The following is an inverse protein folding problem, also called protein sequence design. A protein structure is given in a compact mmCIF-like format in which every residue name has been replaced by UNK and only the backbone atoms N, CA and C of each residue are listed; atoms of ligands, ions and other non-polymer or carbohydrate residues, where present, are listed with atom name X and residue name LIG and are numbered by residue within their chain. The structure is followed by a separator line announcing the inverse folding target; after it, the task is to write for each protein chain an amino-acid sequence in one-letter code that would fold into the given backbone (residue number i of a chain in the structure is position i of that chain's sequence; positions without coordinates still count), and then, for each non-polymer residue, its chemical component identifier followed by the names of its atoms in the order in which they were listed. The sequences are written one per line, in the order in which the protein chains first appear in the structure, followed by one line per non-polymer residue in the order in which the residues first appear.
data_IF_965011982941
#
_entry.id   IF_965011982941
#
_cell.length_a   1.000
_cell.length_b   1.000
_cell.length_c   1.000
_cell.angle_alpha   90.00
_cell.angle_beta   90.00
_cell.angle_gamma   90.00
#
_symmetry.space_group_name_H-M   'P 1'
#
loop_
_entity.id
_entity.type
_entity.pdbx_description
1 polymer ?
#
# COMPACT_ATOMS: atom_id res chain seq x y z
N UNK A 1 -0.58 -21.05 -43.77
CA UNK A 1 -1.29 -20.05 -42.93
C UNK A 1 -0.37 -20.51 -41.36
N UNK A 2 0.06 -20.18 -40.55
CA UNK A 2 0.45 -20.10 -39.08
C UNK A 2 -0.55 -19.91 -38.05
N UNK A 3 -0.75 -21.18 -37.70
CA UNK A 3 -1.57 -21.46 -36.80
C UNK A 3 -1.01 -20.67 -35.42
N UNK A 4 -0.13 -19.61 -34.97
CA UNK A 4 -0.16 -18.80 -34.45
C UNK A 4 -1.03 -17.70 -34.39
N UNK A 5 -0.96 -17.11 -35.71
CA UNK A 5 -1.78 -16.05 -36.11
C UNK A 5 -3.28 -16.38 -35.96
N UNK A 6 -3.67 -17.23 -36.19
CA UNK A 6 -4.96 -17.56 -35.53
C UNK A 6 -5.39 -17.76 -34.37
N UNK A 7 -4.41 -18.39 -33.33
CA UNK A 7 -4.41 -18.29 -31.87
C UNK A 7 -4.68 -17.03 -31.90
N UNK A 8 -3.67 -16.02 -31.94
CA UNK A 8 -3.11 -14.93 -31.08
C UNK A 8 -4.64 -14.24 -31.62
N UNK A 9 -5.15 -14.19 -32.94
CA UNK A 9 -6.40 -13.47 -33.19
C UNK A 9 -7.58 -13.84 -32.42
N UNK A 10 -7.63 -15.27 -31.97
CA UNK A 10 -8.82 -15.76 -31.14
C UNK A 10 -8.60 -15.00 -29.90
N UNK A 11 -7.39 -15.22 -28.99
CA UNK A 11 -6.87 -14.45 -28.25
C UNK A 11 -7.27 -13.09 -27.80
N UNK A 12 -7.09 -12.13 -28.73
CA UNK A 12 -7.72 -10.66 -28.86
C UNK A 12 -8.89 -10.54 -28.86
N UNK A 13 -9.64 -11.62 -29.52
CA UNK A 13 -11.26 -11.68 -29.75
C UNK A 13 -11.76 -11.48 -28.49
N UNK A 14 -11.34 -12.97 -27.81
CA UNK A 14 -12.10 -13.07 -26.18
C UNK A 14 -11.52 -11.70 -24.96
N UNK A 15 -10.26 -11.35 -25.69
CA UNK A 15 -9.96 -10.05 -24.38
C UNK A 15 -11.11 -8.91 -24.66
N UNK A 16 -11.51 -8.27 -26.40
CA UNK A 16 -12.47 -7.63 -26.60
C UNK A 16 -13.75 -8.23 -26.29
N UNK A 17 -14.33 -9.06 -26.05
CA UNK A 17 -15.91 -9.76 -25.38
C UNK A 17 -15.52 -9.73 -23.97
N UNK A 18 -14.16 -9.94 -23.52
CA UNK A 18 -13.87 -9.72 -21.84
C UNK A 18 -14.39 -8.31 -21.47
N UNK A 19 -13.53 -7.19 -21.80
CA UNK A 19 -13.90 -5.83 -21.87
C UNK A 19 -15.12 -5.10 -22.20
N UNK A 20 -16.11 -5.70 -23.35
CA UNK A 20 -17.81 -5.21 -23.11
C UNK A 20 -18.16 -6.08 -22.39
N UNK A 21 -18.10 -7.30 -22.14
CA UNK A 21 -18.96 -7.98 -20.64
C UNK A 21 -18.59 -7.27 -19.47
N UNK A 22 -16.91 -6.72 -19.34
CA UNK A 22 -17.11 -6.23 -18.11
C UNK A 22 -17.52 -4.79 -17.98
N UNK A 23 -17.43 -3.90 -19.12
CA UNK A 23 -18.15 -2.88 -19.25
C UNK A 23 -19.93 -2.62 -18.77
N UNK A 24 -20.23 -3.56 -19.47
CA UNK A 24 -21.65 -3.54 -19.38
C UNK A 24 -22.25 -4.26 -17.35
N UNK A 25 -21.06 -4.97 -17.26
CA UNK A 25 -21.17 -5.37 -15.72
C UNK A 25 -21.65 -4.66 -14.65
N UNK A 26 -20.42 -3.75 -15.16
CA UNK A 26 -20.35 -2.07 -14.44
C UNK A 26 -21.42 -1.43 -14.26
N UNK A 27 -22.75 -1.69 -14.88
CA UNK A 27 -23.69 -1.19 -15.22
C UNK A 27 -25.25 -1.87 -14.20
N UNK A 28 -24.98 -3.04 -14.03
CA UNK A 28 -25.70 -3.88 -14.01
C UNK A 28 -25.22 -4.63 -12.20
N UNK A 29 -24.38 -4.26 -11.79
CA UNK A 29 -24.15 -4.78 -10.53
C UNK A 29 -24.17 -3.62 -8.96
N UNK A 30 -24.32 -4.02 -8.14
CA UNK A 30 -25.04 -3.29 -6.86
C UNK A 30 -23.64 -2.48 -6.47
N UNK A 31 -24.48 -1.48 -6.42
CA UNK A 31 -23.17 0.62 -6.03
C UNK A 31 -22.58 -0.37 -5.08
N UNK A 32 -22.30 -1.74 -3.97
CA UNK A 32 -21.14 -1.84 -3.12
C UNK A 32 -19.96 -2.23 -4.14
N UNK A 33 -20.34 -3.17 -5.19
CA UNK A 33 -19.82 -4.42 -6.24
C UNK A 33 -19.41 -3.63 -7.14
N UNK A 34 -19.82 -2.01 -7.31
CA UNK A 34 -19.64 -1.34 -8.57
C UNK A 34 -17.91 -0.52 -9.04
N UNK A 35 -17.47 -0.86 -7.52
CA UNK A 35 -15.49 0.06 -7.91
C UNK A 35 -14.85 -1.08 -8.08
N UNK A 36 -15.25 -3.08 -7.93
CA UNK A 36 -14.50 -4.11 -8.69
C UNK A 36 -14.33 -4.31 -9.62
N UNK A 37 -16.13 -3.95 -10.27
CA UNK A 37 -16.24 -4.70 -11.05
C UNK A 37 -15.23 -2.87 -12.45
N UNK A 38 -15.76 -2.04 -12.14
CA UNK A 38 -15.15 -0.74 -12.56
C UNK A 38 -13.37 -1.43 -12.92
N UNK A 39 -12.86 -1.71 -11.83
CA UNK A 39 -11.47 -2.07 -11.71
C UNK A 39 -11.07 -3.03 -12.72
N UNK A 40 -11.91 -4.30 -12.75
CA UNK A 40 -11.93 -4.80 -13.65
C UNK A 40 -11.95 -4.54 -15.16
N UNK A 41 -13.32 -3.90 -15.49
CA UNK A 41 -13.20 -3.33 -16.96
C UNK A 41 -12.04 -2.01 -17.19
N UNK A 42 -11.54 -1.55 -16.72
CA UNK A 42 -10.36 -0.52 -16.87
C UNK A 42 -9.17 -1.60 -17.47
N UNK A 43 -9.34 -2.56 -16.66
CA UNK A 43 -7.88 -3.54 -17.11
C UNK A 43 -8.48 -4.34 -18.08
N UNK A 44 -9.29 -5.07 -18.20
CA UNK A 44 -9.84 -5.85 -19.32
C UNK A 44 -9.53 -4.47 -20.70
N UNK A 45 -9.96 -3.65 -20.86
CA UNK A 45 -9.47 -2.49 -21.51
C UNK A 45 -8.31 -2.30 -22.02
N UNK A 46 -7.59 -2.15 -21.05
CA UNK A 46 -6.25 -2.28 -20.83
C UNK A 46 -5.27 -3.09 -21.45
N UNK A 47 -5.95 -4.27 -21.65
CA UNK A 47 -5.34 -5.50 -22.31
C UNK A 47 -5.87 -5.88 -23.05
N UNK A 48 -6.84 -5.71 -23.53
CA UNK A 48 -7.34 -5.49 -25.16
C UNK A 48 -6.96 -4.37 -25.67
N UNK A 49 -6.63 -3.20 -25.37
CA UNK A 49 -6.00 -2.30 -26.24
C UNK A 49 -4.08 -2.61 -26.62
N UNK A 50 -3.47 -3.16 -24.97
CA UNK A 50 -2.24 -3.57 -25.07
C UNK A 50 -1.92 -4.89 -25.79
N UNK A 51 -2.95 -5.48 -26.17
CA UNK A 51 -2.63 -6.72 -27.32
C UNK A 51 -3.30 -6.09 -28.49
N UNK A 52 -4.33 -5.58 -29.32
CA UNK A 52 -4.13 -5.03 -29.97
C UNK A 52 -3.07 -3.86 -30.66
N UNK A 53 -2.45 -3.52 -29.56
CA UNK A 53 -1.28 -2.81 -30.41
C UNK A 53 0.10 -3.57 -30.56
N UNK A 54 -0.02 -4.25 -29.78
CA UNK A 54 1.30 -5.58 -29.45
C UNK A 54 1.21 -6.40 -31.28
N UNK A 55 0.15 -6.85 -31.31
CA UNK A 55 -0.54 -7.64 -32.64
C UNK A 55 -0.08 -6.64 -33.63
N UNK A 56 -0.62 -5.55 -33.55
CA UNK A 56 -0.53 -4.60 -35.25
C UNK A 56 0.92 -3.89 -35.21
N UNK A 57 2.08 -3.92 -34.33
CA UNK A 57 3.07 -4.11 -34.28
C UNK A 57 3.76 -5.09 -34.49
N UNK A 58 3.69 -6.04 -34.54
CA UNK A 58 3.86 -7.28 -34.69
C UNK A 58 3.61 -7.65 -36.97
N UNK A 59 2.55 -7.52 -37.29
CA UNK A 59 1.40 -7.22 -38.43
C UNK A 59 2.63 -6.29 -39.03
N UNK A 60 2.68 -5.35 -39.02
CA UNK A 60 3.64 -3.90 -39.98
C UNK A 60 4.97 -4.34 -39.98
N UNK A 61 5.42 -5.14 -38.86
CA UNK A 61 6.57 -5.43 -38.92
C UNK A 61 6.80 -6.99 -40.09
N UNK A 62 5.62 -7.66 -40.38
CA UNK A 62 5.92 -8.87 -40.83
C UNK A 62 6.26 -10.12 -40.07
N UNK A 63 6.08 -9.90 -38.76
CA UNK A 63 6.80 -10.99 -37.65
C UNK A 63 5.79 -11.67 -37.35
N UNK A 64 6.17 -12.86 -36.82
CA UNK A 64 5.37 -13.81 -36.40
C UNK A 64 4.66 -13.02 -34.79
N UNK A 65 3.34 -13.31 -34.24
CA UNK A 65 3.09 -12.97 -33.31
C UNK A 65 3.44 -13.73 -31.99
N UNK A 66 3.71 -13.10 -30.88
CA UNK A 66 3.87 -13.27 -29.56
C UNK A 66 3.38 -14.58 -29.16
N UNK A 67 4.31 -15.41 -28.90
CA UNK A 67 3.50 -16.65 -27.39
C UNK A 67 2.63 -16.05 -26.93
N UNK A 68 2.16 -15.21 -26.10
CA UNK A 68 0.85 -14.90 -25.31
C UNK A 68 1.08 -13.01 -25.04
N UNK A 69 -0.23 -12.76 -25.45
CA UNK A 69 -0.47 -11.37 -25.06
C UNK A 69 -0.26 -10.96 -23.90
N UNK A 70 -0.06 -9.54 -24.21
CA UNK A 70 0.19 -8.57 -22.74
C UNK A 70 -1.40 -8.54 -21.83
N UNK A 71 -1.42 -9.01 -20.49
CA UNK A 71 -2.25 -9.27 -19.51
C UNK A 71 -1.75 -8.69 -18.73
N UNK A 72 -2.47 -8.03 -17.38
CA UNK A 72 -2.49 -7.42 -16.56
C UNK A 72 -2.26 -8.57 -15.42
N UNK A 73 -1.43 -9.09 -14.53
CA UNK A 73 -1.44 -9.77 -13.35
C UNK A 73 -2.60 -8.92 -12.62
N UNK A 74 -3.67 -9.75 -12.15
CA UNK A 74 -4.16 -9.44 -10.61
C UNK A 74 -3.57 -10.00 -9.39
N UNK A 75 -2.92 -9.18 -8.17
CA UNK A 75 -2.51 -9.90 -6.96
C UNK A 75 -2.91 -10.43 -6.20
N UNK A 76 -3.36 -11.94 -5.78
CA UNK A 76 -4.19 -12.01 -5.05
C UNK A 76 -4.08 -11.57 -4.00
N UNK A 77 -2.87 -11.84 -3.20
CA UNK A 77 -2.53 -11.31 -1.85
C UNK A 77 -2.81 -9.44 -1.55
N UNK A 78 -2.85 -8.80 -2.61
CA UNK A 78 -2.66 -6.82 -2.72
C UNK A 78 -3.87 -6.81 -3.45
N UNK A 79 -5.20 -7.15 -3.28
CA UNK A 79 -6.54 -7.21 -3.96
C UNK A 79 -6.96 -5.70 -3.85
N UNK A 80 -6.70 -5.16 -2.59
CA UNK A 80 -6.97 -3.89 -2.36
C UNK A 80 -6.30 -2.82 -2.86
N UNK A 81 -4.94 -3.39 -2.84
CA UNK A 81 -3.75 -2.15 -3.43
C UNK A 81 -4.15 -1.85 -4.65
N UNK A 82 -4.33 -3.05 -5.40
CA UNK A 82 -4.24 -3.37 -6.42
C UNK A 82 -5.34 -2.84 -7.04
N UNK A 83 -6.79 -3.15 -6.41
CA UNK A 83 -7.67 -2.23 -6.93
C UNK A 83 -7.85 -0.61 -6.98
N UNK A 84 -7.57 0.02 -5.54
CA UNK A 84 -7.32 1.26 -5.09
C UNK A 84 -6.14 2.15 -6.80
N UNK A 85 -5.47 1.10 -6.78
CA UNK A 85 -3.84 1.77 -7.92
C UNK A 85 -4.60 1.44 -8.98
N UNK A 86 -5.40 0.60 -9.72
CA UNK A 86 -6.37 0.23 -11.00
C UNK A 86 -7.36 1.48 -10.75
N UNK A 87 -7.93 1.99 -10.25
CA UNK A 87 -9.00 2.93 -10.17
C UNK A 87 -8.46 4.21 -10.19
N UNK A 88 -7.41 4.56 -9.52
CA UNK A 88 -6.62 6.06 -9.60
C UNK A 88 -6.10 6.09 -10.92
N UNK A 89 -5.11 4.92 -11.60
CA UNK A 89 -4.60 5.35 -12.78
C UNK A 89 -5.58 4.50 -13.95
N UNK A 90 -7.12 4.50 -13.81
CA UNK A 90 -8.19 4.00 -14.74
C UNK A 90 -6.93 2.86 -15.46
N UNK A 91 -7.11 1.72 -14.51
CA UNK A 91 -6.64 0.52 -15.36
C UNK A 91 -5.03 0.50 -16.30
N UNK A 92 -4.29 1.98 -16.55
CA UNK A 92 -3.60 2.15 -17.04
C UNK A 92 -3.83 2.42 -18.68
N UNK A 93 -5.07 2.24 -18.85
CA UNK A 93 -5.73 2.40 -20.28
C UNK A 93 -4.73 3.89 -20.93
N UNK A 94 -4.54 5.31 -20.25
CA UNK A 94 -3.74 6.52 -20.39
C UNK A 94 -1.93 5.36 -21.40
N UNK A 95 -1.46 4.65 -20.40
CA UNK A 95 -0.18 4.36 -20.85
C UNK A 95 0.02 3.30 -22.02
N UNK A 96 -1.20 2.73 -22.31
CA UNK A 96 -1.37 1.59 -23.31
C UNK A 96 -1.65 2.20 -24.82
N UNK A 97 -2.33 4.13 -24.50
CA UNK A 97 -2.69 4.25 -25.93
C UNK A 97 -1.33 4.42 -26.95
N UNK A 98 -1.65 3.97 -28.23
CA UNK A 98 -0.23 3.82 -28.85
C UNK A 98 -0.04 5.11 -29.35
N UNK A 99 1.58 5.42 -28.79
CA UNK A 99 2.33 6.81 -29.28
C UNK A 99 2.68 7.39 -30.63
N UNK A 100 3.04 8.35 -30.67
CA UNK A 100 3.29 9.21 -32.44
C UNK A 100 4.26 8.48 -33.05
N UNK A 101 5.32 7.68 -32.66
CA UNK A 101 6.22 7.02 -33.15
C UNK A 101 5.12 5.81 -33.93
N UNK A 102 4.14 4.89 -33.13
CA UNK A 102 3.51 4.04 -33.43
C UNK A 102 2.47 4.51 -34.93
N UNK A 103 2.13 5.69 -34.75
CA UNK A 103 1.37 6.40 -35.72
C UNK A 103 2.23 6.80 -36.75
N UNK A 104 3.39 6.85 -36.85
CA UNK A 104 3.81 7.67 -37.63
C UNK A 104 4.46 5.94 -38.67
N UNK A 105 4.46 4.98 -37.89
CA UNK A 105 5.12 4.04 -39.09
C UNK A 105 3.80 2.86 -39.66
N UNK A 106 2.61 2.85 -38.74
CA UNK A 106 1.42 3.20 -39.22
C UNK A 106 0.69 3.63 -40.90
N UNK A 107 1.63 5.36 -40.76
CA UNK A 107 1.63 5.98 -41.94
C UNK A 107 2.30 5.52 -42.64
N UNK A 108 3.27 4.65 -42.70
CA UNK A 108 4.37 4.67 -43.89
C UNK A 108 4.33 3.51 -44.10
N UNK A 109 2.63 2.59 -43.73
CA UNK A 109 2.91 1.54 -44.42
C UNK A 109 2.04 1.12 -45.49
N UNK A 110 2.04 0.19 -46.77
CA UNK A 110 1.43 0.65 -47.52
C UNK A 110 -0.55 0.82 -47.64
N UNK A 111 -1.01 1.54 -48.71
CA UNK A 111 -2.16 2.18 -48.10
C UNK A 111 -3.00 1.01 -48.41
N UNK A 112 -4.19 0.93 -47.28
CA UNK A 112 -4.99 0.06 -47.13
C UNK A 112 -6.36 0.57 -46.20
N UNK A 113 -7.38 0.45 -46.59
CA UNK A 113 -8.55 1.09 -45.97
C UNK A 113 -9.01 0.42 -44.54
N UNK A 114 -8.14 -0.54 -43.97
CA UNK A 114 -8.38 -1.14 -43.00
C UNK A 114 -7.54 -0.79 -42.41
N UNK A 115 -6.44 -0.26 -42.75
CA UNK A 115 -5.54 0.23 -41.78
C UNK A 115 -5.33 1.87 -41.63
N UNK A 116 -6.20 2.56 -42.55
CA UNK A 116 -6.78 3.70 -42.58
C UNK A 116 -7.69 3.54 -41.15
N UNK A 117 -8.46 3.29 -40.85
CA UNK A 117 -9.51 2.96 -39.99
C UNK A 117 -8.96 2.70 -38.81
N UNK A 118 -8.23 1.76 -38.67
CA UNK A 118 -6.99 1.77 -37.07
C UNK A 118 -6.21 2.87 -37.02
N UNK A 119 -5.55 3.65 -38.34
CA UNK A 119 -4.93 4.75 -38.21
C UNK A 119 -5.83 6.26 -37.66
N UNK A 120 -7.14 6.33 -37.62
CA UNK A 120 -8.29 6.79 -37.20
C UNK A 120 -8.32 6.96 -35.64
N UNK A 121 -8.77 5.71 -35.43
CA UNK A 121 -8.83 5.12 -34.26
C UNK A 121 -7.93 5.24 -33.11
N UNK A 122 -6.40 5.52 -33.61
CA UNK A 122 -5.40 5.62 -33.01
C UNK A 122 -5.06 6.92 -32.78
N UNK A 123 -5.72 8.31 -33.62
CA UNK A 123 -5.59 9.47 -33.52
C UNK A 123 -7.04 10.12 -32.55
N UNK A 124 -8.13 9.18 -32.91
CA UNK A 124 -9.33 9.49 -31.79
C UNK A 124 -9.29 8.94 -30.18
N UNK A 125 -7.99 8.19 -30.38
CA UNK A 125 -7.01 8.08 -29.06
C UNK A 125 -6.21 8.62 -28.49
N UNK A 126 -5.38 9.20 -29.66
CA UNK A 126 -4.53 10.49 -29.05
C UNK A 126 -5.59 11.68 -28.84
N UNK A 127 -6.41 12.08 -29.47
CA UNK A 127 -7.13 12.95 -28.92
C UNK A 127 -7.60 12.69 -27.49
N UNK A 128 -8.12 11.67 -26.88
CA UNK A 128 -8.75 11.71 -25.64
C UNK A 128 -7.38 11.59 -24.50
N UNK A 129 -6.33 11.16 -24.96
CA UNK A 129 -4.65 11.50 -24.13
C UNK A 129 -4.55 12.58 -24.04
N UNK A 130 -5.05 13.79 -24.88
CA UNK A 130 -4.46 14.91 -25.00
C UNK A 130 -5.40 15.40 -24.14
N UNK A 131 -7.08 15.46 -24.12
CA UNK A 131 -8.04 15.55 -23.24
C UNK A 131 -7.74 15.29 -22.18
N UNK A 132 -6.99 13.92 -21.60
CA UNK A 132 -6.46 13.59 -20.11
C UNK A 132 -5.46 14.99 -19.44
N UNK A 133 -4.13 14.95 -20.61
CA UNK A 133 -2.89 15.38 -20.37
C UNK A 133 -3.70 17.40 -19.95
N UNK A 134 -4.38 17.88 -20.75
CA UNK A 134 -4.59 19.24 -20.85
C UNK A 134 -5.70 19.50 -20.36
N UNK A 135 -7.07 18.98 -19.74
CA UNK A 135 -8.18 19.68 -19.19
C UNK A 135 -7.55 20.37 -18.04
N UNK A 136 -6.59 19.62 -17.22
CA UNK A 136 -6.34 20.30 -15.85
C UNK A 136 -5.62 20.93 -15.92
N UNK A 137 -5.04 21.82 -17.19
CA UNK A 137 -4.98 23.16 -17.04
C UNK A 137 -5.91 24.05 -17.65
N UNK A 138 -6.78 23.93 -17.45
CA UNK A 138 -7.95 24.74 -18.48
C UNK A 138 -8.27 25.02 -17.14
N UNK A 139 -8.31 24.76 -15.36
CA UNK A 139 -8.26 25.58 -14.23
C UNK A 139 -7.46 26.33 -13.83
N UNK A 140 -8.02 27.35 -13.52
CA UNK A 140 -7.27 28.26 -12.52
C UNK A 140 -7.60 28.31 -10.84
N UNK A 141 -6.58 29.14 -10.32
CA UNK A 141 -7.16 29.41 -8.81
C UNK A 141 -7.57 30.63 -9.22
N UNK A 142 -8.02 31.12 -8.70
CA UNK A 142 -9.38 32.44 -8.47
C UNK A 142 -9.68 33.14 -7.02
N UNK A 143 -9.72 34.47 -7.06
CA UNK A 143 -10.30 35.40 -5.47
C UNK A 143 -11.47 35.75 -6.29
N UNK A 144 -12.63 35.49 -5.31
CA UNK A 144 -13.89 35.25 -5.78
C UNK A 144 -14.27 36.74 -5.63
N UNK A 145 -15.49 38.32 -5.99
CA UNK A 145 -15.36 38.99 -5.96
C UNK A 145 -16.12 38.78 -4.06
N UNK A 146 -16.10 39.98 -3.24
CA UNK A 146 -16.12 39.89 -2.29
C UNK A 146 -17.56 40.37 -1.53
N UNK A 147 -18.11 41.13 -3.08
CA UNK A 147 -19.72 41.08 -3.58
C UNK A 147 -20.44 40.35 -3.78
N UNK A 148 -20.36 39.57 -3.84
CA UNK A 148 -21.44 38.22 -4.72
C UNK A 148 -22.30 37.59 -3.86
N UNK A 149 -23.29 37.40 -3.90
CA UNK A 149 -24.29 36.03 -3.27
C UNK A 149 -23.73 34.92 -3.50
N UNK A 150 -23.97 33.92 -2.82
CA UNK A 150 -23.18 32.27 -3.16
C UNK A 150 -24.25 31.91 -4.19
N UNK A 151 -24.49 32.34 -5.28
CA UNK A 151 -25.35 31.15 -6.66
C UNK A 151 -24.49 30.49 -7.03
N UNK A 152 -25.51 29.04 -7.20
CA UNK A 152 -24.61 27.89 -7.87
C UNK A 152 -24.36 27.59 -9.04
N UNK A 153 -23.54 28.97 -9.79
CA UNK A 153 -23.60 28.57 -10.88
C UNK A 153 -21.97 28.95 -11.82
N UNK A 154 -21.30 28.01 -12.17
CA UNK A 154 -20.07 27.73 -12.45
C UNK A 154 -19.15 28.66 -13.38
N UNK A 155 -20.08 29.59 -13.23
CA UNK A 155 -19.41 31.32 -13.72
C UNK A 155 -19.55 32.12 -12.57
N UNK A 156 -18.08 31.81 -11.54
CA UNK A 156 -17.96 32.64 -10.23
C UNK A 156 -17.38 33.24 -10.67
N UNK A 157 -18.50 35.03 -10.50
CA UNK A 157 -17.31 36.28 -10.92
C UNK A 157 -16.03 36.41 -10.08
N UNK A 158 -14.96 36.78 -10.36
CA UNK A 158 -13.46 37.08 -9.40
C UNK A 158 -12.69 37.32 -10.64
N UNK A 159 -11.52 37.61 -10.08
CA UNK A 159 -10.04 37.72 -10.67
C UNK A 159 -9.45 36.90 -10.66
N UNK A 160 -8.64 36.58 -11.13
CA UNK A 160 -7.65 35.04 -11.73
C UNK A 160 -6.31 35.77 -10.74
N UNK A 161 -6.02 34.66 -9.87
CA UNK A 161 -5.09 34.39 -8.89
C UNK A 161 -3.76 34.65 -9.51
N UNK A 162 -3.07 35.42 -8.77
CA UNK A 162 -1.22 36.30 -9.22
C UNK A 162 -0.84 35.00 -9.69
N UNK A 163 -0.09 34.87 -11.12
CA UNK A 163 0.74 33.28 -10.56
C UNK A 163 2.26 33.36 -10.11
N UNK A 164 2.69 32.15 -9.93
CA UNK A 164 4.27 32.25 -9.40
C UNK A 164 5.11 32.83 -10.91
N UNK A 165 6.17 33.66 -10.10
CA UNK A 165 7.30 34.76 -10.65
C UNK A 165 7.75 33.15 -11.98
N UNK A 166 8.14 33.60 -13.34
CA UNK A 166 8.63 32.99 -14.46
C UNK A 166 7.90 31.67 -14.65
N UNK A 167 6.25 31.33 -14.38
CA UNK A 167 4.97 30.67 -14.53
C UNK A 167 4.28 31.54 -14.90
N UNK A 168 3.95 31.94 -16.16
CA UNK A 168 2.72 32.55 -16.71
C UNK A 168 1.47 32.26 -17.09
N UNK A 169 1.58 31.02 -17.26
CA UNK A 169 0.58 29.90 -17.27
C UNK A 169 -0.40 29.96 -15.86
N UNK A 170 -1.84 30.31 -15.81
CA UNK A 170 -2.37 30.47 -14.80
C UNK A 170 -3.29 28.65 -14.35
N UNK A 171 -3.18 27.90 -14.87
CA UNK A 171 -3.63 26.43 -15.04
C UNK A 171 -2.14 25.72 -14.50
N UNK A 172 -0.94 26.11 -14.79
CA UNK A 172 0.19 25.15 -14.37
C UNK A 172 0.14 24.72 -13.01
N UNK A 173 0.15 23.44 -12.77
CA UNK A 173 0.02 22.82 -11.25
C UNK A 173 0.41 23.27 -10.05
N UNK A 174 1.55 24.30 -10.27
CA UNK A 174 2.41 25.14 -9.18
C UNK A 174 1.33 25.66 -8.78
N UNK A 175 0.77 26.67 -9.94
CA UNK A 175 0.06 28.11 -9.49
C UNK A 175 -1.14 27.68 -8.70
N UNK A 176 -1.66 26.51 -9.34
CA UNK A 176 -2.74 25.95 -8.59
C UNK A 176 -2.41 25.46 -7.25
N UNK A 177 -1.31 24.87 -7.15
CA UNK A 177 -1.00 23.94 -5.85
C UNK A 177 -0.27 24.88 -4.78
N UNK A 178 0.25 26.57 -5.33
CA UNK A 178 0.46 27.39 -3.98
C UNK A 178 -0.15 28.74 -4.93
N UNK A 179 -1.70 28.70 -4.24
CA UNK A 179 -2.74 30.18 -4.71
C UNK A 179 -1.68 31.25 -4.25
N UNK A 180 -1.64 32.48 -4.95
CA UNK A 180 -0.97 33.82 -4.14
C UNK A 180 -2.65 34.38 -4.12
N UNK A 181 -2.39 35.62 -3.61
CA UNK A 181 -2.76 36.92 -3.30
C UNK A 181 -4.59 36.65 -2.80
N UNK A 182 -4.64 35.58 -2.12
CA UNK A 182 -5.69 35.74 -1.02
C UNK A 182 -6.77 34.06 -2.15
N UNK A 183 -6.49 33.45 -2.89
CA UNK A 183 -7.21 32.56 -4.16
C UNK A 183 -8.26 31.94 -2.79
N UNK A 184 -9.37 31.66 -3.04
CA UNK A 184 -10.04 30.87 -1.79
C UNK A 184 -10.84 29.57 -2.52
N UNK A 185 -10.53 29.07 -4.32
CA UNK A 185 -10.90 28.31 -4.92
C UNK A 185 -10.61 28.53 -6.26
N UNK A 186 -11.22 26.98 -7.07
CA UNK A 186 -10.56 26.94 -7.98
C UNK A 186 -11.68 27.27 -9.43
N UNK A 187 -11.65 27.56 -10.70
CA UNK A 187 -12.50 27.95 -11.11
C UNK A 187 -12.03 27.28 -12.94
N UNK A 188 -12.59 27.04 -13.80
CA UNK A 188 -12.62 27.27 -15.46
C UNK A 188 -11.73 28.36 -15.65
N UNK A 189 -10.60 28.47 -16.61
CA UNK A 189 -10.51 29.69 -17.55
C UNK A 189 -11.54 30.71 -18.03
N UNK A 190 -11.77 31.64 -17.67
CA UNK A 190 -13.09 32.57 -18.19
C UNK A 190 -12.78 32.41 -19.53
N UNK A 191 -13.74 32.32 -20.57
CA UNK A 191 -13.58 31.98 -22.09
C UNK A 191 -12.83 30.75 -22.79
N UNK A 192 -12.82 29.67 -21.96
CA UNK A 192 -12.49 28.47 -22.10
C UNK A 192 -13.16 27.40 -22.18
N UNK A 193 -14.31 27.81 -21.84
CA UNK A 193 -15.33 26.09 -20.94
C UNK A 193 -15.58 25.49 -22.41
N UNK A 194 -15.68 26.29 -23.76
CA UNK A 194 -15.89 25.49 -24.87
C UNK A 194 -14.73 24.24 -25.11
N UNK A 195 -13.21 24.91 -25.38
CA UNK A 195 -12.17 24.31 -25.18
C UNK A 195 -12.18 22.62 -23.80
N UNK A 196 -12.70 23.75 -22.74
CA UNK A 196 -12.75 22.71 -21.80
C UNK A 196 -13.57 21.44 -21.79
N UNK A 197 -14.93 22.00 -22.45
CA UNK A 197 -16.06 21.10 -22.48
C UNK A 197 -15.64 19.57 -23.97
N UNK A 198 -14.99 20.04 -25.06
CA UNK A 198 -14.22 19.47 -26.11
C UNK A 198 -13.31 18.54 -24.75
N UNK A 199 -12.33 18.83 -24.37
CA UNK A 199 -11.15 17.80 -23.96
C UNK A 199 -11.29 16.91 -22.85
N UNK A 200 -13.36 17.64 -22.40
CA UNK A 200 -13.33 16.74 -21.15
C UNK A 200 -14.23 15.49 -21.73
N UNK A 201 -15.30 15.80 -22.58
CA UNK A 201 -15.41 15.19 -23.24
C UNK A 201 -14.80 13.90 -24.45
N UNK A 202 -13.32 14.14 -24.63
CA UNK A 202 -12.32 13.97 -25.70
C UNK A 202 -11.90 12.62 -24.35
N UNK A 203 -11.35 13.16 -23.30
CA UNK A 203 -11.32 12.32 -22.04
C UNK A 203 -12.00 11.42 -21.98
N UNK A 204 -13.00 11.75 -21.37
CA UNK A 204 -14.57 10.82 -21.15
C UNK A 204 -14.54 9.49 -22.06
N UNK A 205 -14.52 9.72 -23.67
CA UNK A 205 -14.83 9.04 -24.79
C UNK A 205 -13.86 7.83 -24.57
N UNK A 206 -12.59 7.64 -23.93
CA UNK A 206 -11.28 7.20 -24.15
C UNK A 206 -11.73 5.76 -24.12
N UNK A 207 -12.89 5.18 -23.29
CA UNK A 207 -13.56 3.88 -22.90
C UNK A 207 -13.84 3.47 -24.27
N UNK A 208 -14.76 3.93 -25.06
CA UNK A 208 -15.47 3.55 -26.01
C UNK A 208 -14.41 3.94 -27.51
N UNK A 209 -13.56 4.79 -27.47
CA UNK A 209 -11.84 4.55 -28.34
C UNK A 209 -11.53 3.28 -28.18
N UNK A 210 -11.10 2.97 -26.92
CA UNK A 210 -10.21 1.97 -26.80
C UNK A 210 -10.64 0.78 -27.50
N UNK A 211 -12.36 0.15 -27.27
CA UNK A 211 -12.79 -0.66 -28.20
C UNK A 211 -12.84 -0.44 -29.85
N UNK A 212 -13.46 0.53 -29.88
CA UNK A 212 -13.30 0.75 -31.24
C UNK A 212 -11.79 0.75 -31.93
N UNK A 213 -11.04 1.09 -31.56
CA UNK A 213 -9.46 0.42 -31.99
C UNK A 213 -8.98 -0.62 -31.92
N UNK A 214 -9.30 -1.44 -30.92
CA UNK A 214 -9.11 -2.91 -30.67
C UNK A 214 -9.76 -3.46 -31.94
N UNK A 215 -11.53 -2.61 -32.07
CA UNK A 215 -11.87 -3.35 -32.93
C UNK A 215 -11.48 -3.52 -34.43
N UNK A 216 -11.12 -2.08 -34.52
CA UNK A 216 -10.51 -2.24 -36.12
C UNK A 216 -9.09 -2.65 -36.18
N UNK A 217 -8.46 -2.74 -35.37
CA UNK A 217 -6.97 -4.04 -35.56
C UNK A 217 -7.58 -5.08 -35.69
N UNK A 218 -8.34 -5.95 -34.71
CA UNK A 218 -9.22 -7.08 -34.99
C UNK A 218 -9.61 -7.76 -36.77
N UNK A 219 -10.27 -6.66 -36.86
CA UNK A 219 -11.09 -6.71 -38.40
C UNK A 219 -9.74 -6.43 -39.64
N UNK A 220 -8.64 -5.63 -39.30
CA UNK A 220 -7.30 -5.74 -40.03
C UNK A 220 -6.89 -7.26 -40.10
N UNK A 221 -6.57 -7.87 -38.96
CA UNK A 221 -5.95 -8.97 -38.65
C UNK A 221 -6.71 -10.29 -38.88
N UNK A 222 -7.97 -10.42 -39.33
CA UNK A 222 -8.71 -10.99 -39.17
C UNK A 222 -8.68 -11.10 -40.95
N UNK A 223 -9.01 -10.15 -41.84
CA UNK A 223 -8.70 -9.85 -43.30
C UNK A 223 -7.46 -10.31 -43.75
N UNK A 224 -6.02 -9.81 -43.11
CA UNK A 224 -4.42 -10.39 -43.79
C UNK A 224 -4.36 -11.49 -43.07
N UNK A 225 -4.66 -11.72 -41.73
CA UNK A 225 -3.91 -13.51 -41.66
C UNK A 225 -5.56 -14.10 -41.24
N UNK A 226 -6.22 -14.54 -41.27
CA UNK A 226 -7.25 -15.61 -41.11
C UNK A 226 -8.20 -15.11 -42.26
N UNK A 227 -8.16 -14.91 -43.62
CA UNK A 227 -8.29 -14.94 -44.78
C UNK A 227 -9.65 -14.77 -44.64
N UNK A 228 -10.18 -13.36 -43.97
CA UNK A 228 -11.47 -13.14 -43.80
C UNK A 228 -12.29 -13.81 -42.34
N UNK A 229 -12.03 -15.32 -42.13
CA UNK A 229 -12.72 -15.66 -41.48
C UNK A 229 -12.09 -16.00 -39.71
N UNK A 230 -12.82 -14.96 -39.03
CA UNK A 230 -12.42 -14.79 -37.61
C UNK A 230 -12.62 -16.18 -36.78
N UNK A 231 -11.89 -16.78 -35.98
CA UNK A 231 -11.38 -17.23 -35.11
C UNK A 231 -12.72 -17.84 -34.29
N UNK A 232 -12.57 -18.46 -33.84
CA UNK A 232 -13.72 -18.49 -32.38
C UNK A 232 -13.29 -18.02 -31.32
N UNK A 233 -14.14 -17.27 -29.99
CA UNK A 233 -13.51 -16.85 -28.67
C UNK A 233 -12.04 -17.54 -28.51
N UNK A 234 -11.30 -17.57 -28.35
CA UNK A 234 -10.12 -18.11 -27.11
C UNK A 234 -10.46 -18.14 -25.58
N UNK A 235 -9.80 -18.94 -24.60
CA UNK A 235 -9.96 -18.78 -23.41
C UNK A 235 -10.00 -17.25 -22.64
N UNK A 236 -10.62 -17.09 -21.97
CA UNK A 236 -10.27 -15.68 -21.05
C UNK A 236 -9.02 -15.70 -20.44
N UNK A 237 -8.36 -14.45 -20.35
CA UNK A 237 -7.24 -14.40 -19.45
C UNK A 237 -7.15 -13.17 -18.60
N UNK A 238 -5.99 -12.94 -17.18
CA UNK A 238 -6.37 -12.06 -16.71
C UNK A 238 -7.25 -11.39 -15.95
N UNK A 239 -7.55 -9.96 -16.35
CA UNK A 239 -9.05 -9.09 -15.86
C UNK A 239 -10.14 -9.97 -16.37
N UNK A 240 -10.04 -10.91 -17.63
CA UNK A 240 -10.83 -11.64 -18.46
C UNK A 240 -12.01 -12.50 -17.49
N UNK A 241 -10.66 -13.37 -16.32
CA UNK A 241 -11.22 -14.72 -16.02
C UNK A 241 -12.23 -13.50 -14.90
N UNK A 242 -11.67 -13.09 -14.24
CA UNK A 242 -12.39 -11.97 -13.19
C UNK A 242 -14.04 -11.83 -13.28
N UNK A 243 -14.53 -11.57 -14.52
CA UNK A 243 -15.68 -10.79 -15.02
C UNK A 243 -16.35 -11.86 -14.44
N UNK A 244 -17.78 -11.53 -13.81
CA UNK A 244 -18.69 -12.27 -13.36
C UNK A 244 -18.29 -13.04 -12.01
N UNK A 245 -16.86 -12.46 -11.51
CA UNK A 245 -16.33 -13.50 -10.41
C UNK A 245 -16.01 -12.44 -9.65
N UNK A 246 -16.10 -11.12 -9.30
CA UNK A 246 -15.83 -9.92 -8.55
C UNK A 246 -15.49 -10.33 -7.24
N UNK A 247 -16.46 -10.84 -6.65
CA UNK A 247 -16.70 -11.50 -4.78
C UNK A 247 -15.64 -12.41 -4.56
N UNK A 248 -14.77 -13.12 -5.73
CA UNK A 248 -14.15 -13.62 -5.66
C UNK A 248 -12.61 -13.62 -5.79
N UNK A 249 -12.61 -11.86 -5.96
CA UNK A 249 -11.76 -11.53 -6.67
C UNK A 249 -11.09 -10.47 -5.25
N UNK A 250 -12.45 -9.41 -4.64
CA UNK A 250 -12.10 -8.64 -4.35
C UNK A 250 -13.39 -8.85 -3.05
N UNK A 251 -13.67 -9.55 -1.88
CA UNK A 251 -14.88 -9.49 -1.23
C UNK A 251 -15.22 -8.32 -0.53
N UNK A 252 -16.67 -8.24 -0.61
CA UNK A 252 -17.31 -6.99 0.26
C UNK A 252 -16.79 -6.94 1.74
N UNK A 253 -15.92 -5.74 2.21
CA UNK A 253 -15.26 -5.30 3.07
C UNK A 253 -16.87 -5.00 4.17
N UNK A 254 -16.77 -5.82 5.34
CA UNK A 254 -17.63 -4.93 6.32
C UNK A 254 -17.35 -3.37 6.66
N UNK A 255 -18.37 -2.94 5.89
CA UNK A 255 -17.86 -1.24 6.40
C UNK A 255 -17.66 -0.99 8.17
N UNK A 256 -16.55 0.09 8.54
CA UNK A 256 -16.84 0.72 9.27
C UNK A 256 -18.46 1.20 9.64
N UNK A 257 -19.28 0.87 11.09
CA UNK A 257 -20.28 1.37 11.23
C UNK A 257 -20.32 3.07 11.50
N UNK A 258 -21.55 3.42 10.99
CA UNK A 258 -21.50 5.29 11.03
C UNK A 258 -21.43 5.55 12.59
N UNK A 259 -21.87 4.90 13.07
CA UNK A 259 -22.19 5.24 14.95
C UNK A 259 -21.58 3.66 15.37
N UNK A 260 -20.49 3.90 16.52
CA UNK A 260 -20.40 2.80 17.34
C UNK A 260 -21.13 2.67 18.15
N UNK A 261 -21.20 1.46 18.69
CA UNK A 261 -22.59 1.23 20.11
C UNK A 261 -21.54 0.84 20.83
N UNK A 262 -21.74 0.92 21.96
CA UNK A 262 -20.88 0.65 23.51
C UNK A 262 -20.04 -0.30 23.47
N UNK A 263 -19.95 -2.06 22.70
CA UNK A 263 -19.87 -3.23 22.97
C UNK A 263 -18.93 -2.85 21.68
N UNK A 264 -18.86 -2.33 20.33
CA UNK A 264 -18.10 -1.85 19.57
C UNK A 264 -17.18 -1.20 19.94
N UNK A 265 -17.39 -0.45 20.73
CA UNK A 265 -16.24 0.73 21.12
C UNK A 265 -15.27 0.22 21.97
N UNK A 266 -15.84 -0.49 22.88
CA UNK A 266 -15.14 -0.99 23.81
C UNK A 266 -14.04 -2.03 23.45
N UNK A 267 -14.34 -2.90 21.69
CA UNK A 267 -13.71 -3.52 21.35
C UNK A 267 -12.60 -3.06 20.57
N UNK A 268 -12.98 -1.43 20.29
CA UNK A 268 -11.29 -0.79 19.76
C UNK A 268 -10.72 0.10 20.80
N UNK A 269 -11.52 0.04 22.11
CA UNK A 269 -10.73 0.58 23.28
C UNK A 269 -9.43 -0.75 23.81
N UNK A 270 -10.36 -2.09 23.55
CA UNK A 270 -9.15 -3.31 24.37
C UNK A 270 -7.72 -3.26 23.11
N UNK A 271 -8.30 -3.27 21.91
CA UNK A 271 -7.20 -3.16 20.55
C UNK A 271 -6.31 -2.10 20.34
N UNK A 272 -6.63 -0.93 20.77
CA UNK A 272 -6.25 0.06 21.04
C UNK A 272 -5.09 0.04 22.23
N UNK A 273 -5.54 -0.07 23.63
CA UNK A 273 -4.91 -0.71 24.63
C UNK A 273 -3.72 -1.62 24.18
N UNK A 274 -4.20 -2.72 23.48
CA UNK A 274 -3.18 -3.40 23.06
C UNK A 274 -1.87 -3.13 22.30
N UNK A 275 -2.18 -2.63 21.31
CA UNK A 275 -1.61 -1.72 20.19
C UNK A 275 -0.70 -0.59 21.70
N UNK A 276 -1.13 -0.32 22.12
CA UNK A 276 -0.11 0.71 23.39
C UNK A 276 0.41 -0.43 23.93
N UNK A 277 0.21 -1.31 24.75
CA UNK A 277 0.98 -1.98 25.56
C UNK A 277 2.15 -2.68 25.12
N UNK A 278 2.05 -2.97 24.00
CA UNK A 278 3.04 -3.35 23.20
C UNK A 278 3.95 -2.44 22.22
N UNK A 279 3.29 -1.32 21.78
CA UNK A 279 4.56 0.06 21.58
C UNK A 279 5.07 0.39 23.07
N UNK A 280 5.19 -0.07 24.47
CA UNK A 280 5.93 0.14 24.98
C UNK A 280 7.29 -0.69 25.49
N UNK A 281 6.66 -1.66 24.64
CA UNK A 281 8.18 -3.34 24.70
C UNK A 281 9.78 -2.60 24.44
N UNK A 282 9.81 -1.50 23.36
CA UNK A 282 11.20 -1.14 22.54
C UNK A 282 11.69 0.06 23.95
N UNK A 283 10.75 0.69 24.49
CA UNK A 283 10.95 1.60 25.50
C UNK A 283 11.03 1.05 26.90
N UNK A 284 10.50 0.06 27.10
CA UNK A 284 10.93 -0.97 28.82
C UNK A 284 11.97 -1.76 28.68
N UNK A 285 12.45 -2.39 27.57
CA UNK A 285 13.42 -3.36 27.22
C UNK A 285 14.90 -2.04 27.09
N UNK A 286 14.60 -1.41 26.28
CA UNK A 286 15.96 -0.49 25.85
C UNK A 286 16.19 0.62 27.51
N UNK A 287 15.31 1.21 28.00
CA UNK A 287 15.78 1.56 29.21
C UNK A 287 16.55 0.72 30.28
N UNK A 288 16.12 -0.88 30.37
CA UNK A 288 16.53 -1.79 30.95
C UNK A 288 17.98 -2.46 30.43
N UNK A 289 18.25 -2.39 29.72
CA UNK A 289 19.74 -2.94 28.51
C UNK A 289 20.25 -1.74 28.68
N UNK A 290 20.31 -0.26 29.34
CA UNK A 290 21.12 0.99 29.33
C UNK A 290 21.37 1.39 27.82
N UNK A 291 20.34 0.72 27.16
CA UNK A 291 20.50 1.83 25.82
C UNK A 291 19.69 2.79 25.33
N UNK A 292 19.74 3.65 26.62
CA UNK A 292 19.55 5.07 26.13
C UNK A 292 20.04 5.79 24.96
N UNK A 293 21.51 5.69 24.89
CA UNK A 293 22.39 6.25 23.59
C UNK A 293 21.85 6.37 22.22
N UNK A 294 20.79 5.30 22.55
CA UNK A 294 20.13 4.84 21.28
C UNK A 294 18.54 5.14 21.06
N UNK A 295 18.23 6.11 22.30
CA UNK A 295 16.99 6.61 21.87
C UNK A 295 16.16 6.62 20.65
N UNK A 296 16.79 7.30 19.71
CA UNK A 296 15.74 7.56 18.33
C UNK A 296 15.35 6.08 17.81
N UNK A 297 16.00 5.18 17.77
CA UNK A 297 16.00 3.91 17.04
C UNK A 297 14.92 3.67 18.10
N UNK A 298 14.81 3.40 19.39
CA UNK A 298 14.08 2.89 20.53
C UNK A 298 12.79 3.55 19.68
N UNK A 299 12.90 4.70 19.78
CA UNK A 299 11.45 5.49 19.69
C UNK A 299 10.42 5.26 17.91
N UNK A 300 11.80 4.99 17.03
CA UNK A 300 11.61 4.53 15.64
C UNK A 300 10.46 3.22 15.70
N UNK A 301 11.51 2.10 16.66
CA UNK A 301 10.82 1.11 16.86
C UNK A 301 9.22 0.77 17.71
N UNK A 302 8.80 1.51 18.34
CA UNK A 302 8.13 2.35 18.86
C UNK A 302 6.67 2.72 18.51
N UNK A 303 7.38 3.18 17.23
CA UNK A 303 6.22 4.35 15.94
C UNK A 303 5.97 3.26 14.99
N UNK A 304 7.03 2.37 14.49
CA UNK A 304 6.54 1.33 14.29
C UNK A 304 5.73 0.59 14.37
N UNK A 305 5.60 -0.26 15.51
CA UNK A 305 4.22 -1.15 15.88
C UNK A 305 3.18 -0.13 16.28
N UNK A 306 3.34 1.33 16.48
CA UNK A 306 1.91 2.00 16.89
C UNK A 306 1.15 1.79 15.89
N UNK A 307 1.87 2.39 14.14
CA UNK A 307 1.40 2.61 13.05
C UNK A 307 1.08 1.42 12.70
N UNK A 308 1.68 0.30 12.95
CA UNK A 308 1.47 -1.20 12.16
C UNK A 308 0.09 -1.86 12.99
N UNK A 309 0.50 -1.42 13.86
CA UNK A 309 -1.01 -2.02 14.78
C UNK A 309 -2.37 -1.06 14.70
N UNK A 310 -2.51 -0.28 14.50
CA UNK A 310 -3.02 0.87 13.89
C UNK A 310 -3.99 0.60 12.50
N UNK A 311 -2.36 0.76 11.88
CA UNK A 311 -3.17 -0.11 10.48
C UNK A 311 -4.08 -1.00 10.43
N UNK A 312 -3.51 -2.39 11.06
CA UNK A 312 -4.28 -3.82 11.20
C UNK A 312 -5.45 -3.29 11.91
N UNK A 313 -5.93 -2.75 12.83
CA UNK A 313 -7.01 -2.21 13.39
C UNK A 313 -8.20 -1.32 12.58
N UNK A 314 -7.70 -0.90 11.93
CA UNK A 314 -8.16 0.06 10.72
C UNK A 314 -8.84 -0.76 9.44
N UNK A 315 -7.70 -2.03 9.41
CA UNK A 315 -8.03 -2.92 8.03
C UNK A 315 -8.91 -4.13 8.63
N UNK A 316 -9.16 -4.57 9.79
CA UNK A 316 -9.76 -5.49 10.08
C UNK A 316 -10.44 -5.62 11.18
N UNK A 317 -10.75 -4.39 12.12
CA UNK A 317 -11.75 -3.61 12.72
C UNK A 317 -13.27 -3.91 12.47
N UNK A 318 -13.38 -3.78 11.36
CA UNK A 318 -15.01 -4.14 10.89
C UNK A 318 -15.31 -4.86 10.61
N UNK A 319 -14.42 -6.14 10.65
CA UNK A 319 -14.93 -7.91 10.75
C UNK A 319 -15.24 -8.51 12.45
N UNK A 320 -14.24 -7.77 13.19
CA UNK A 320 -14.07 -7.78 14.33
C UNK A 320 -15.24 -7.03 15.33
N UNK A 321 -16.15 -6.15 14.65
CA UNK A 321 -16.95 -5.66 15.55
C UNK A 321 -18.58 -6.05 14.73
N UNK A 322 -18.41 -6.43 13.74
CA UNK A 322 -19.80 -7.60 13.15
C UNK A 322 -20.78 -7.91 14.17
N UNK A 323 -20.31 -9.04 15.13
CA UNK A 323 -21.10 -9.38 15.36
C UNK A 323 -22.17 -8.88 15.93
N UNK A 324 -23.46 -9.06 16.43
CA UNK A 324 -24.48 -8.55 17.12
C UNK A 324 -24.37 -8.58 18.58
N UNK A 325 -24.73 -7.85 19.72
CA UNK A 325 -25.09 -7.54 20.74
C UNK A 325 -23.60 -7.19 21.59
N UNK A 326 -23.67 -8.33 22.69
CA UNK A 326 -22.79 -8.33 24.01
C UNK A 326 -21.45 -8.96 22.74
N UNK A 327 -21.97 -10.18 22.16
CA UNK A 327 -20.65 -10.92 21.04
C UNK A 327 -19.34 -9.78 20.73
N UNK A 328 -20.26 -8.60 20.03
CA UNK A 328 -18.65 -7.84 19.43
C UNK A 328 -18.37 -7.36 20.34
N UNK A 329 -17.74 -7.24 21.91
CA UNK A 329 -17.09 -7.51 22.88
C UNK A 329 -16.20 -7.48 22.97
N UNK A 330 -16.05 -9.20 23.14
CA UNK A 330 -15.38 -10.29 23.12
C UNK A 330 -13.92 -10.53 22.37
N UNK A 331 -13.90 -9.94 21.13
CA UNK A 331 -12.51 -9.46 20.54
C UNK A 331 -11.66 -8.55 21.48
N UNK A 332 -12.55 -7.45 21.91
CA UNK A 332 -12.00 -6.49 22.78
C UNK A 332 -11.70 -6.63 24.16
N UNK A 333 -12.26 -7.64 24.78
CA UNK A 333 -11.83 -8.58 25.89
C UNK A 333 -11.03 -9.14 25.89
N UNK A 334 -10.84 -10.01 25.15
CA UNK A 334 -9.44 -10.95 24.88
C UNK A 334 -8.47 -9.76 24.86
N UNK A 335 -8.10 -8.52 23.70
CA UNK A 335 -7.08 -7.92 23.69
C UNK A 335 -6.65 -7.04 25.07
N UNK A 336 -7.53 -6.93 25.81
CA UNK A 336 -7.49 -6.30 26.99
C UNK A 336 -6.87 -6.53 27.87
N UNK A 337 -7.27 -8.28 28.23
CA UNK A 337 -6.88 -9.15 28.41
C UNK A 337 -4.93 -9.10 28.16
N UNK A 338 -4.83 -9.66 26.90
CA UNK A 338 -3.23 -9.60 26.35
C UNK A 338 -2.89 -8.37 26.87
N UNK A 339 -3.52 -6.99 26.24
CA UNK A 339 -2.79 -5.64 27.13
C UNK A 339 -1.93 -5.68 28.48
N UNK A 340 -2.79 -6.18 29.33
CA UNK A 340 -3.18 -6.42 30.73
C UNK A 340 -1.38 -7.16 31.36
N UNK A 341 -1.51 -8.26 30.51
CA UNK A 341 -0.24 -9.40 30.65
C UNK A 341 0.47 -8.26 30.59
N UNK A 342 0.94 -8.37 29.07
CA UNK A 342 1.97 -7.60 27.84
C UNK A 342 2.24 -6.01 29.20
N UNK A 343 1.67 -5.51 29.28
CA UNK A 343 1.74 -3.98 30.52
C UNK A 343 2.31 -4.72 31.56
N UNK A 344 2.08 -5.38 32.46
CA UNK A 344 2.70 -5.93 33.68
C UNK A 344 3.54 -7.35 33.93
N UNK A 345 4.04 -7.81 32.67
CA UNK A 345 5.16 -8.60 32.21
C UNK A 345 5.47 -8.25 32.13
N UNK A 346 6.27 -7.29 31.19
CA UNK A 346 7.27 -6.01 30.36
C UNK A 346 8.43 -5.95 31.57
N UNK A 347 7.83 -5.61 32.38
CA UNK A 347 8.84 -4.55 33.30
C UNK A 347 9.95 -6.02 34.15
N UNK A 348 8.99 -7.38 34.72
CA UNK A 348 9.24 -7.92 35.38
C UNK A 348 10.34 -8.81 34.50
N UNK A 349 9.95 -9.14 33.20
CA UNK A 349 10.65 -10.03 32.62
C UNK A 349 12.02 -9.34 31.62
N UNK A 350 11.92 -7.76 31.48
CA UNK A 350 12.64 -6.97 31.48
C UNK A 350 14.06 -7.13 32.28
N UNK A 351 13.62 -6.56 33.58
CA UNK A 351 14.41 -6.80 35.05
C UNK A 351 15.31 -8.36 35.27
N UNK A 352 14.75 -8.94 34.49
CA UNK A 352 15.26 -10.73 34.42
C UNK A 352 16.38 -10.72 33.50
N UNK A 353 16.19 -10.27 32.51
CA UNK A 353 17.48 -10.51 31.37
C UNK A 353 18.08 -9.45 31.73
N UNK A 354 18.21 -8.39 32.18
CA UNK A 354 18.81 -7.20 31.97
C UNK A 354 18.88 -6.42 33.20
N UNK A 355 19.32 -7.29 34.28
CA UNK A 355 19.73 -7.13 35.56
C UNK A 355 20.81 -6.33 35.87
N UNK A 356 20.60 -6.19 37.47
CA UNK A 356 22.02 -5.42 37.29
C UNK A 356 22.96 -6.60 38.03
N UNK A 357 24.24 -6.06 38.18
CA UNK A 357 25.16 -7.23 38.50
C UNK A 357 25.11 -8.18 39.77
N UNK A 358 24.00 -7.00 41.04
CA UNK A 358 24.20 -7.91 42.19
C UNK A 358 23.14 -8.74 41.94
N UNK A 359 22.17 -8.47 41.69
CA UNK A 359 20.58 -9.41 41.36
C UNK A 359 21.34 -10.67 39.85
N UNK A 360 22.25 -10.37 39.41
CA UNK A 360 22.51 -11.29 38.58
C UNK A 360 23.46 -12.93 39.89
N UNK A 361 24.72 -11.71 40.79
CA UNK A 361 25.19 -12.27 41.24
C UNK A 361 24.05 -13.36 42.35
N UNK A 362 22.99 -12.43 43.02
CA UNK A 362 22.38 -13.50 43.66
C UNK A 362 21.33 -14.63 43.22
N UNK A 363 20.83 -14.58 42.15
CA UNK A 363 20.41 -15.62 41.08
C UNK A 363 21.38 -16.46 40.81
N UNK A 364 23.11 -16.37 40.52
CA UNK A 364 23.89 -17.53 39.76
C UNK A 364 24.10 -18.02 40.99
N UNK A 365 24.74 -17.48 42.41
CA UNK A 365 25.20 -18.07 43.01
C UNK A 365 24.65 -17.68 44.49
N UNK A 366 24.18 -16.52 44.86
CA UNK A 366 23.80 -16.17 46.51
C UNK A 366 22.66 -17.55 46.68
N UNK A 367 22.28 -17.41 45.74
CA UNK A 367 20.46 -18.38 45.90
C UNK A 367 20.77 -19.58 45.43
N UNK A 368 22.01 -20.14 44.41
CA UNK A 368 22.83 -21.10 44.44
C UNK A 368 23.30 -22.09 44.88
N UNK A 369 24.39 -22.26 44.08
CA UNK A 369 25.50 -22.80 45.16
C UNK A 369 26.33 -22.58 46.30
N UNK A 370 25.89 -20.87 46.16
CA UNK A 370 26.81 -20.61 47.47
C UNK A 370 25.41 -20.05 48.42
N UNK A 371 24.65 -20.79 48.31
CA UNK A 371 23.51 -20.29 49.44
C UNK A 371 23.55 -20.65 50.81
N UNK A 372 24.58 -21.89 51.03
CA UNK A 372 25.10 -22.40 52.35
C UNK A 372 26.39 -21.88 52.59
N UNK A 373 27.19 -20.89 51.92
CA UNK A 373 27.82 -20.75 52.38
C UNK A 373 28.50 -19.46 53.10
N UNK A 374 29.23 -18.91 53.66
CA UNK A 374 29.81 -17.36 54.06
C UNK A 374 29.34 -16.14 52.65
N UNK A 375 29.05 -16.57 51.38
CA UNK A 375 28.91 -16.30 50.12
C UNK A 375 27.35 -15.91 49.95
N UNK A 376 26.65 -16.02 50.53
CA UNK A 376 24.91 -15.99 50.92
C UNK A 376 24.69 -14.74 50.78
N UNK A 377 23.11 -14.35 50.32
CA UNK A 377 22.78 -12.88 50.29
C UNK A 377 22.94 -12.09 51.23
N UNK A 378 22.31 -12.58 52.99
CA UNK A 378 22.28 -11.58 54.19
C UNK A 378 23.62 -11.88 54.61
N UNK A 379 24.66 -12.45 54.14
CA UNK A 379 26.03 -12.69 54.65
C UNK A 379 27.66 -11.68 53.79
N UNK A 380 26.97 -11.25 53.17
CA UNK A 380 27.94 -10.06 52.20
C UNK A 380 27.38 -8.82 52.05
N UNK A 381 29.01 -8.16 51.55
CA UNK A 381 28.69 -6.62 51.42
C UNK A 381 29.22 -6.76 49.42
N UNK A 382 28.62 -6.39 49.42
CA UNK A 382 28.60 -5.97 47.27
C UNK A 382 28.85 -4.86 47.02
N UNK A 383 30.03 -4.56 46.32
CA UNK A 383 30.45 -3.46 45.43
C UNK A 383 30.60 -3.20 44.18
N UNK A 384 30.37 -2.46 42.81
CA UNK A 384 30.49 -2.65 41.81
C UNK A 384 31.66 -1.32 41.49
N UNK A 385 32.61 -1.91 40.96
CA UNK A 385 33.57 -1.25 40.71
C UNK A 385 33.92 -1.00 39.29
N UNK A 386 34.91 -0.16 38.69
CA UNK A 386 34.81 -0.45 36.90
C UNK A 386 34.88 -1.47 36.35
N UNK A 387 33.68 -2.05 36.26
CA UNK A 387 32.44 -3.21 35.55
C UNK A 387 33.24 -4.78 36.18
N UNK A 388 33.40 -4.13 37.56
CA UNK A 388 34.08 -5.43 38.53
C UNK A 388 32.71 -5.56 39.70
N UNK A 389 32.13 -6.94 39.78
CA UNK A 389 31.42 -6.89 40.98
C UNK A 389 32.11 -7.65 42.27
N UNK A 390 32.47 -7.22 42.95
CA UNK A 390 33.30 -7.32 44.20
C UNK A 390 32.01 -7.95 45.33
N UNK A 391 32.43 -8.96 45.50
CA UNK A 391 31.78 -9.63 47.06
C UNK A 391 32.64 -10.10 48.05
N UNK A 392 31.92 -9.40 49.45
CA UNK A 392 33.04 -9.42 50.36
C UNK A 392 32.14 -9.93 51.67
N UNK A 393 32.62 -11.15 52.14
CA UNK A 393 31.94 -11.89 52.81
C UNK A 393 31.89 -11.06 54.57
N UNK A 394 30.73 -11.13 55.19
CA UNK A 394 31.00 -10.04 56.66
C UNK A 394 31.68 -10.93 57.58
N UNK A 395 31.32 -12.27 57.69
CA UNK A 395 32.09 -13.09 58.77
C UNK A 395 33.90 -13.03 58.32
N UNK A 396 34.05 -12.22 57.45
CA UNK A 396 35.56 -12.36 56.71
C UNK A 396 35.90 -13.69 55.96
N UNK A 397 36.67 -13.45 55.13
CA UNK A 397 37.12 -14.68 54.05
C UNK A 397 37.53 -13.72 52.60
N UNK A 398 38.28 -14.37 51.64
CA UNK A 398 38.42 -14.30 50.19
C UNK A 398 37.45 -13.31 49.97
N UNK A 399 37.85 -12.59 49.02
CA UNK A 399 36.60 -11.41 48.13
C UNK A 399 36.54 -11.54 46.86
N UNK A 400 35.58 -12.41 46.33
CA UNK A 400 34.95 -12.46 45.36
C UNK A 400 34.94 -11.35 44.55
N UNK A 401 35.92 -11.52 43.30
CA UNK A 401 35.69 -10.64 42.28
C UNK A 401 35.46 -11.15 40.70
N UNK A 402 33.68 -10.37 40.54
CA UNK A 402 33.34 -11.30 39.05
C UNK A 402 33.31 -10.16 38.38
N UNK A 403 33.29 -10.60 36.62
CA UNK A 403 33.12 -9.87 35.67
C UNK A 403 32.50 -10.23 34.29
N UNK A 404 31.98 -9.38 33.44
CA UNK A 404 31.69 -8.27 33.37
C UNK A 404 30.15 -7.85 34.29
N UNK A 405 30.70 -6.80 35.10
CA UNK A 405 29.45 -6.29 35.73
C UNK A 405 29.06 -5.40 35.54
N UNK A 406 28.78 -4.87 34.28
CA UNK A 406 28.07 -3.50 33.81
C UNK A 406 25.92 -4.04 33.76
N UNK A 407 25.74 -2.97 34.13
CA UNK A 407 24.60 -2.61 33.97
C UNK A 407 23.78 -2.94 32.61
N UNK A 408 22.62 -3.74 32.46
CA UNK A 408 22.13 -4.02 31.37
C UNK A 408 22.45 -5.24 31.02
N UNK A 409 23.28 -5.90 31.39
CA UNK A 409 23.98 -6.82 30.61
C UNK A 409 23.57 -8.15 30.91
N UNK A 410 23.71 -9.41 29.39
CA UNK A 410 22.70 -10.27 29.78
C UNK A 410 24.02 -11.76 29.89
N UNK A 411 25.71 -11.15 30.10
CA UNK A 411 26.49 -11.88 30.13
C UNK A 411 26.89 -12.73 31.65
N UNK A 412 26.83 -13.97 31.74
CA UNK A 412 26.96 -14.58 32.85
C UNK A 412 28.19 -13.76 33.89
N UNK A 413 28.01 -13.71 35.01
CA UNK A 413 29.38 -13.23 35.41
C UNK A 413 30.42 -14.36 35.97
N UNK A 414 31.62 -14.19 35.77
CA UNK A 414 33.04 -14.93 35.30
C UNK A 414 33.85 -14.78 36.45
N UNK A 415 34.42 -15.81 37.39
CA UNK A 415 35.70 -15.13 37.97
C UNK A 415 36.79 -14.59 37.17
N UNK A 416 36.81 -13.44 38.06
CA UNK A 416 38.24 -12.88 37.20
C UNK A 416 39.59 -13.21 37.31
N UNK A 417 39.86 -14.02 38.69
CA UNK A 417 41.10 -13.95 39.23
C UNK A 417 41.08 -15.62 40.01
N UNK A 418 42.34 -16.24 40.24
CA UNK A 418 42.46 -17.32 40.68
C UNK A 418 41.74 -17.77 42.24
N UNK A 419 41.96 -16.53 42.95
CA UNK A 419 41.03 -16.95 44.25
C UNK A 419 39.54 -16.80 44.04
N UNK A 420 39.04 -16.36 43.64
CA UNK A 420 37.80 -16.56 43.41
C UNK A 420 37.25 -17.56 42.57
N UNK A 421 38.24 -17.91 41.64
CA UNK A 421 37.74 -19.57 41.20
C UNK A 421 37.75 -20.49 41.95
N UNK A 422 39.08 -20.43 42.36
CA UNK A 422 39.21 -21.47 44.00
C UNK A 422 37.82 -21.78 44.82
N UNK A 423 37.65 -20.61 45.00
CA UNK A 423 36.34 -20.42 45.96
C UNK A 423 35.17 -21.13 45.22
N UNK A 424 34.78 -20.48 44.59
CA UNK A 424 33.65 -21.07 43.52
C UNK A 424 33.71 -22.31 43.11
N UNK A 425 34.76 -23.24 43.16
CA UNK A 425 35.15 -24.79 42.87
C UNK A 425 34.93 -25.42 44.02
N UNK A 426 35.41 -24.70 45.21
CA UNK A 426 34.87 -25.17 46.60
C UNK A 426 33.58 -25.62 46.95
N UNK A 427 32.50 -24.95 46.38
CA UNK A 427 31.18 -24.84 46.48
C UNK A 427 30.45 -25.50 45.40
N UNK A 428 31.73 -25.73 44.43
CA UNK A 428 30.70 -26.42 43.47
C UNK A 428 29.60 -25.46 42.59
N UNK A 429 30.50 -24.31 42.03
CA UNK A 429 30.24 -22.86 41.13
C UNK A 429 31.12 -22.99 39.98
#
# INVERSE_FOLDING_TARGET
MSSRWRRAIAELRAQGDAARAAAQRVQDVPSGQRTTAAAISYVAETDYLRSASTLLSAHLADRRPPRRLPVARVWPCLRDVWKDQVLDRRGGVWRAVPRNAALVRMRSAPADPLLAAVIDQAEALQASLRGERQVNRLYESYIPDRTGRPDASLLVGGRTAPTLPRIPDPGHPLNRAFPRGGATGTRIQPGREAEFNQLSSDRSAVHARALAFGDAVLALLVEHRADGVAPESGRLRGAGRWVGREQQLVPDRAKWPAKLNGNQGATLAGLGWLVLACTGLPLTFGQRADLLSHYTLLFLAAGLIACTGTALIYRHGPKLITPPGPRAAVPGIVAAVIAFTVWQGQGPVADYYFAGPYDRYDRQYANGCLAASPYRHDAVRAMVDDGVLTVTPVTGGTTLRLGPAEDGSTHPLRPLDRATRAVLDEYGC
#
